data_IF_590655718879
#
_entry.id   IF_590655718879
#
_cell.length_a   1.000
_cell.length_b   1.000
_cell.length_c   1.000
_cell.angle_alpha   90.00
_cell.angle_beta   90.00
_cell.angle_gamma   90.00
#
_symmetry.space_group_name_H-M   'P 1'
#
loop_
_entity.id
_entity.type
_entity.pdbx_description
1 polymer ?
#
# COMPACT_ATOMS: atom_id res chain seq x y z
N UNK A 1 -22.56 -24.49 41.68
CA UNK A 1 -22.39 -25.36 41.06
C UNK A 1 -21.36 -25.56 39.77
N UNK A 2 -20.72 -24.51 39.29
CA UNK A 2 -19.82 -24.65 38.51
C UNK A 2 -18.28 -25.36 38.93
N UNK A 3 -17.89 -24.85 40.14
CA UNK A 3 -16.75 -25.68 41.38
C UNK A 3 -16.97 -27.13 41.23
N UNK A 4 -18.46 -27.72 41.53
CA UNK A 4 -18.61 -29.09 41.62
C UNK A 4 -18.63 -29.82 40.55
N UNK A 5 -18.92 -29.14 39.05
CA UNK A 5 -18.77 -29.79 38.00
C UNK A 5 -17.43 -30.39 37.34
N UNK A 6 -16.78 -29.06 37.58
CA UNK A 6 -15.12 -29.65 37.55
C UNK A 6 -14.44 -29.36 38.41
N UNK A 7 -14.34 -30.43 38.69
CA UNK A 7 -13.36 -30.94 40.41
C UNK A 7 -12.23 -30.91 40.21
N UNK A 8 -11.95 -31.34 38.76
CA UNK A 8 -10.31 -30.84 38.29
C UNK A 8 -9.68 -29.93 37.88
N UNK A 9 -10.26 -28.77 38.22
CA UNK A 9 -9.99 -27.25 37.65
C UNK A 9 -9.93 -26.58 38.95
N UNK A 10 -10.30 -26.92 40.08
CA UNK A 10 -10.30 -26.29 41.00
C UNK A 10 -9.56 -27.45 42.68
N UNK A 11 -9.59 -26.72 43.79
CA UNK A 11 -8.30 -27.13 44.44
C UNK A 11 -9.88 -28.30 45.74
N UNK A 12 -9.48 -29.32 46.14
CA UNK A 12 -10.53 -29.91 47.31
C UNK A 12 -10.97 -29.17 48.23
N UNK A 13 -10.86 -28.02 48.87
CA UNK A 13 -11.38 -27.95 49.68
C UNK A 13 -11.97 -26.77 49.29
N UNK A 14 -12.03 -26.05 48.20
CA UNK A 14 -13.35 -25.31 47.11
C UNK A 14 -14.43 -26.38 46.88
N UNK A 15 -14.19 -27.70 46.70
CA UNK A 15 -15.14 -28.38 45.76
C UNK A 15 -16.18 -28.79 46.95
N UNK A 16 -15.13 -28.89 48.42
CA UNK A 16 -15.90 -29.34 49.45
C UNK A 16 -16.69 -28.55 50.12
N UNK A 17 -16.44 -27.37 50.48
CA UNK A 17 -16.79 -25.91 50.74
C UNK A 17 -18.18 -25.84 49.72
N UNK A 18 -18.26 -26.09 48.44
CA UNK A 18 -19.03 -25.67 47.11
C UNK A 18 -20.19 -27.22 47.39
N UNK A 19 -19.79 -28.02 47.83
CA UNK A 19 -20.70 -29.13 47.95
C UNK A 19 -21.90 -29.07 48.97
N UNK A 20 -21.24 -28.39 49.98
CA UNK A 20 -21.66 -27.70 51.96
C UNK A 20 -22.87 -26.63 51.56
N UNK A 21 -22.30 -25.92 51.32
CA UNK A 21 -23.14 -24.68 50.11
C UNK A 21 -24.04 -25.10 49.52
N UNK A 22 -24.12 -26.06 48.27
CA UNK A 22 -25.45 -26.78 47.87
C UNK A 22 -26.42 -27.20 48.69
N UNK A 23 -25.91 -28.47 49.38
CA UNK A 23 -26.65 -29.08 50.30
C UNK A 23 -27.42 -28.34 51.49
N UNK A 24 -27.23 -27.46 51.49
CA UNK A 24 -27.35 -25.82 52.55
C UNK A 24 -29.07 -25.27 51.98
N UNK A 25 -28.80 -25.32 50.57
CA UNK A 25 -29.75 -24.52 49.95
C UNK A 25 -31.21 -25.25 49.19
N UNK A 26 -31.33 -26.60 49.91
CA UNK A 26 -32.47 -27.27 49.45
C UNK A 26 -33.26 -27.13 48.33
N UNK A 27 -32.46 -26.98 47.04
CA UNK A 27 -32.91 -27.08 45.67
C UNK A 27 -33.60 -27.97 45.12
N UNK A 28 -34.26 -28.04 44.31
CA UNK A 28 -35.05 -28.77 43.95
C UNK A 28 -34.81 -29.65 42.41
N UNK A 29 -34.79 -30.82 42.63
CA UNK A 29 -33.81 -31.70 41.48
C UNK A 29 -34.20 -30.37 39.75
N UNK A 30 -35.58 -30.21 39.60
CA UNK A 30 -35.86 -29.57 38.56
C UNK A 30 -35.05 -28.30 38.52
N UNK A 31 -34.58 -27.01 39.39
CA UNK A 31 -33.45 -26.13 39.72
C UNK A 31 -31.75 -26.68 39.41
N UNK A 32 -31.81 -27.80 39.62
CA UNK A 32 -29.97 -28.43 39.85
C UNK A 32 -30.44 -28.66 37.93
N UNK A 33 -31.11 -29.79 37.50
CA UNK A 33 -31.12 -29.87 35.91
C UNK A 33 -30.97 -28.74 35.14
N UNK A 34 -31.68 -27.51 35.49
CA UNK A 34 -31.81 -26.99 34.46
C UNK A 34 -30.63 -25.50 34.54
N UNK A 35 -29.47 -25.37 36.10
CA UNK A 35 -28.18 -24.81 35.84
C UNK A 35 -27.25 -25.50 35.30
N UNK A 36 -27.59 -27.05 35.72
CA UNK A 36 -26.41 -27.92 34.57
C UNK A 36 -26.01 -27.76 33.60
N UNK A 37 -27.85 -27.36 32.72
CA UNK A 37 -27.96 -27.84 31.34
C UNK A 37 -27.09 -26.54 30.83
N UNK A 38 -27.63 -25.41 31.51
CA UNK A 38 -27.27 -23.90 31.21
C UNK A 38 -25.87 -23.73 31.12
N UNK A 39 -25.18 -24.31 32.32
CA UNK A 39 -23.76 -24.30 32.58
C UNK A 39 -22.98 -25.33 31.13
N UNK A 40 -23.35 -26.16 30.42
CA UNK A 40 -22.89 -27.05 29.79
C UNK A 40 -23.47 -26.59 28.11
N UNK A 41 -24.94 -25.71 28.36
CA UNK A 41 -24.40 -24.88 27.05
C UNK A 41 -23.76 -23.59 27.15
N UNK A 42 -23.31 -22.91 28.19
CA UNK A 42 -22.33 -21.95 27.55
C UNK A 42 -20.90 -22.48 27.25
N UNK A 43 -20.54 -23.33 28.48
CA UNK A 43 -19.07 -24.34 27.77
C UNK A 43 -18.78 -24.37 26.13
N UNK A 44 -20.29 -25.21 25.38
CA UNK A 44 -20.54 -25.82 24.60
C UNK A 44 -20.22 -24.12 23.65
N UNK A 45 -20.70 -23.46 23.83
CA UNK A 45 -20.79 -22.43 23.19
C UNK A 45 -19.05 -21.42 23.20
N UNK A 46 -18.46 -21.46 24.44
CA UNK A 46 -16.82 -20.78 24.63
C UNK A 46 -16.02 -21.86 24.35
N UNK A 47 -15.72 -23.10 24.22
CA UNK A 47 -15.08 -23.80 23.32
C UNK A 47 -15.31 -23.85 21.77
N UNK A 48 -16.98 -23.58 21.17
CA UNK A 48 -16.98 -23.31 19.90
C UNK A 48 -16.50 -22.04 19.52
N UNK A 49 -16.84 -21.31 20.35
CA UNK A 49 -16.07 -19.79 20.03
C UNK A 49 -14.76 -19.42 19.99
N UNK A 50 -14.11 -20.39 21.49
CA UNK A 50 -12.71 -20.31 21.04
C UNK A 50 -12.04 -21.12 19.89
N UNK A 51 -12.18 -22.32 19.19
CA UNK A 51 -12.38 -23.34 18.04
C UNK A 51 -12.44 -21.98 16.90
N UNK A 52 -13.39 -21.52 16.66
CA UNK A 52 -13.53 -20.75 15.67
C UNK A 52 -12.63 -19.38 15.41
N UNK A 53 -12.10 -19.00 16.35
CA UNK A 53 -11.33 -17.64 16.97
C UNK A 53 -9.62 -18.65 16.67
N UNK A 54 -9.67 -19.93 16.95
CA UNK A 54 -7.95 -20.68 16.43
C UNK A 54 -8.40 -20.92 15.25
N UNK A 55 -9.05 -20.94 14.78
CA UNK A 55 -9.29 -21.12 13.10
C UNK A 55 -8.92 -20.31 12.35
N UNK A 56 -9.56 -19.23 12.57
CA UNK A 56 -9.56 -18.26 12.03
C UNK A 56 -7.84 -17.35 12.21
N UNK A 57 -7.36 -17.14 13.43
CA UNK A 57 -5.92 -17.60 13.30
C UNK A 57 -5.28 -18.21 12.46
N UNK A 58 -5.69 -19.47 12.42
CA UNK A 58 -5.20 -20.38 11.40
C UNK A 58 -5.19 -20.46 10.39
N UNK A 59 -6.32 -19.46 9.94
CA UNK A 59 -6.77 -19.47 8.26
C UNK A 59 -6.02 -17.76 8.14
N UNK A 60 -6.04 -16.96 9.01
CA UNK A 60 -5.06 -15.34 8.69
C UNK A 60 -3.20 -16.00 8.77
N UNK A 61 -3.08 -16.81 9.41
CA UNK A 61 -1.68 -17.29 9.63
C UNK A 61 -1.21 -18.15 8.22
N UNK A 62 -1.86 -19.12 7.66
CA UNK A 62 -1.35 -19.98 6.71
C UNK A 62 -1.75 -18.97 5.39
N UNK A 63 -2.82 -18.13 5.14
CA UNK A 63 -2.73 -16.56 3.82
C UNK A 63 -1.66 -15.77 3.99
N UNK A 64 -1.05 -15.23 5.40
CA UNK A 64 -0.13 -14.52 5.75
C UNK A 64 0.67 -15.22 4.77
N UNK A 65 1.32 -16.40 5.45
CA UNK A 65 2.76 -17.26 4.82
C UNK A 65 2.38 -17.86 3.80
N UNK A 66 1.35 -17.56 2.87
CA UNK A 66 1.50 -17.83 1.57
C UNK A 66 1.75 -16.68 0.73
N UNK A 67 0.70 -15.46 1.41
CA UNK A 67 1.53 -14.35 0.36
C UNK A 67 3.11 -13.84 0.91
N UNK A 68 3.71 -14.17 2.34
CA UNK A 68 5.08 -13.75 2.93
C UNK A 68 5.99 -14.93 1.65
N UNK A 69 5.54 -15.73 1.33
CA UNK A 69 6.15 -17.34 0.68
C UNK A 69 6.14 -16.91 -0.97
N UNK A 70 4.93 -15.98 -1.65
CA UNK A 70 4.76 -15.44 -2.76
C UNK A 70 5.59 -14.83 -2.70
N UNK A 71 5.49 -13.14 -2.04
CA UNK A 71 6.41 -12.10 -1.89
C UNK A 71 7.80 -12.37 -1.66
N UNK A 72 8.10 -13.01 -1.68
CA UNK A 72 10.02 -13.35 -1.46
C UNK A 72 10.50 -13.42 -3.05
N UNK A 73 11.70 -12.01 -3.22
CA UNK A 73 11.62 -12.63 -4.42
C UNK A 73 13.17 -12.90 -4.86
N UNK A 74 13.56 -14.13 -3.75
CA UNK A 74 14.75 -14.43 -3.83
C UNK A 74 14.83 -16.05 -3.34
N UNK A 75 13.88 -16.40 -3.91
CA UNK A 75 13.89 -18.15 -4.75
C UNK A 75 14.99 -18.32 -5.74
N UNK A 76 16.06 -19.28 -4.75
CA UNK A 76 17.08 -19.88 -6.01
C UNK A 76 16.51 -20.34 -6.90
N UNK A 77 15.54 -20.73 -7.00
CA UNK A 77 14.78 -21.52 -8.33
C UNK A 77 13.55 -21.09 -8.95
N UNK A 78 13.54 -19.84 -9.36
CA UNK A 78 12.07 -19.02 -10.26
C UNK A 78 12.97 -18.85 -11.28
N UNK A 79 12.20 -19.09 -12.55
CA UNK A 79 12.58 -18.61 -13.80
C UNK A 79 12.85 -17.37 -13.68
N UNK A 80 13.92 -16.81 -14.32
CA UNK A 80 13.97 -15.45 -14.69
C UNK A 80 13.39 -14.60 -14.68
N UNK A 81 12.08 -14.67 -15.98
CA UNK A 81 11.26 -13.90 -15.89
C UNK A 81 10.28 -13.36 -14.98
N UNK A 82 9.84 -14.51 -13.76
CA UNK A 82 9.04 -14.83 -12.90
C UNK A 82 9.73 -14.04 -11.44
N UNK A 83 10.95 -13.94 -11.33
CA UNK A 83 11.81 -13.81 -10.56
C UNK A 83 11.92 -11.35 -10.91
N UNK A 84 12.18 -10.95 -12.30
CA UNK A 84 11.99 -9.94 -12.55
C UNK A 84 10.87 -9.11 -12.08
N UNK A 85 9.47 -9.74 -12.64
CA UNK A 85 8.24 -9.66 -12.12
C UNK A 85 7.78 -9.22 -11.13
N UNK A 86 7.85 -10.16 -10.09
CA UNK A 86 8.44 -9.70 -8.14
C UNK A 86 9.03 -8.38 -8.20
N UNK A 87 10.57 -8.69 -8.06
CA UNK A 87 11.47 -7.32 -8.08
C UNK A 87 10.31 -6.16 -8.47
N UNK A 88 10.36 -6.09 -9.96
CA UNK A 88 9.29 -5.14 -10.31
C UNK A 88 8.00 -4.87 -9.46
N UNK A 89 7.43 -5.62 -9.44
CA UNK A 89 6.13 -5.42 -8.31
C UNK A 89 6.40 -5.09 -6.95
N UNK A 90 7.86 -5.21 -6.38
CA UNK A 90 8.06 -5.16 -4.88
C UNK A 90 8.63 -3.40 -5.10
N UNK A 91 9.48 -3.17 -6.62
CA UNK A 91 9.97 -1.57 -6.73
C UNK A 91 8.94 -0.72 -6.99
N UNK A 92 7.68 -1.07 -7.81
CA UNK A 92 6.77 -0.43 -7.81
C UNK A 92 5.75 -0.33 -6.71
N UNK A 93 5.85 -0.66 -5.54
CA UNK A 93 5.18 -1.21 -4.35
C UNK A 93 5.67 -0.62 -3.39
N UNK A 94 6.94 0.16 -3.36
CA UNK A 94 7.74 1.13 -2.60
C UNK A 94 7.73 2.69 -3.51
N UNK A 95 7.28 2.20 -4.28
CA UNK A 95 7.44 3.90 -5.26
C UNK A 95 6.02 4.57 -4.53
N UNK A 96 4.68 3.26 -4.78
CA UNK A 96 3.96 3.78 -3.99
C UNK A 96 3.40 4.22 -3.09
N UNK A 97 4.34 3.19 -2.22
CA UNK A 97 4.24 3.96 -0.76
C UNK A 97 4.65 4.66 -0.23
N UNK A 98 5.67 5.28 -1.04
CA UNK A 98 6.80 6.75 -1.11
C UNK A 98 5.31 7.80 -1.35
N UNK A 99 4.77 7.49 -2.63
CA UNK A 99 3.97 8.57 -3.26
C UNK A 99 2.76 8.70 -2.24
N UNK A 100 2.28 7.76 -1.74
CA UNK A 100 1.05 7.81 -0.75
C UNK A 100 1.33 9.00 0.38
N UNK A 101 2.84 8.28 1.16
CA UNK A 101 3.31 8.91 2.38
C UNK A 101 3.17 10.65 2.05
N UNK A 102 3.59 10.86 0.62
CA UNK A 102 4.10 11.93 0.01
C UNK A 102 2.39 12.92 0.45
N UNK A 103 1.93 12.14 -0.74
CA UNK A 103 0.32 12.23 -0.68
C UNK A 103 -0.48 12.90 0.76
N UNK A 104 -0.08 11.76 1.74
CA UNK A 104 -0.48 11.87 2.68
C UNK A 104 -0.31 13.40 3.32
N UNK A 105 1.05 13.42 3.68
CA UNK A 105 2.20 14.81 4.32
C UNK A 105 1.19 15.77 4.06
N UNK A 106 0.98 16.30 2.17
CA UNK A 106 0.49 17.09 1.71
C UNK A 106 -0.85 17.24 1.74
N UNK A 107 -2.01 16.20 1.98
CA UNK A 107 -3.11 16.31 2.56
C UNK A 107 -3.30 16.80 4.13
N UNK A 108 -2.20 16.74 4.79
CA UNK A 108 -2.51 17.91 6.42
C UNK A 108 -2.23 19.08 6.16
N UNK A 109 -1.83 19.60 5.08
CA UNK A 109 -1.37 21.14 4.64
C UNK A 109 -3.28 21.06 4.13
N UNK A 110 -4.56 20.13 3.52
CA UNK A 110 -5.72 20.72 3.16
C UNK A 110 -6.52 21.21 4.21
N UNK A 111 -6.04 22.88 4.75
CA UNK A 111 -7.24 23.39 5.45
C UNK A 111 -8.71 23.73 4.41
N UNK A 112 -9.92 23.29 5.37
CA UNK A 112 -10.92 24.23 4.79
C UNK A 112 -10.58 25.35 3.42
N UNK A 113 -10.20 26.02 4.19
CA UNK A 113 -9.95 27.31 3.01
C UNK A 113 -8.67 27.25 2.08
N UNK A 114 -7.87 26.48 2.22
CA UNK A 114 -7.20 25.90 0.96
C UNK A 114 -8.19 25.38 -0.27
N UNK A 115 -9.06 24.76 0.37
CA UNK A 115 -9.86 23.36 -0.56
C UNK A 115 -10.49 24.44 -1.95
N UNK A 116 -10.69 25.42 -1.39
CA UNK A 116 -10.63 26.54 -3.00
C UNK A 116 -9.71 27.23 -4.20
N UNK A 117 -8.66 26.96 -3.70
CA UNK A 117 -7.86 27.08 -4.15
C UNK A 117 -7.02 25.71 -5.22
N UNK A 118 -7.43 24.47 -4.92
CA UNK A 118 -7.34 23.34 -5.23
C UNK A 118 -8.12 23.21 -6.87
N UNK A 119 -7.41 24.20 -7.68
CA UNK A 119 -8.14 23.65 -9.12
C UNK A 119 -7.86 22.30 -9.64
N UNK A 120 -8.98 21.65 -10.38
CA UNK A 120 -8.91 20.72 -10.84
C UNK A 120 -7.65 20.06 -11.05
N UNK A 121 -6.79 20.28 -11.48
CA UNK A 121 -5.46 19.74 -11.03
C UNK A 121 -4.75 19.15 -9.88
N UNK A 122 -5.01 19.74 -8.78
CA UNK A 122 -4.64 19.46 -7.67
C UNK A 122 -5.70 17.82 -6.63
N UNK A 123 -6.74 17.86 -7.62
CA UNK A 123 -7.59 16.69 -7.31
C UNK A 123 -7.22 15.82 -7.88
N UNK A 124 -7.04 16.08 -9.40
CA UNK A 124 -6.11 15.04 -10.10
C UNK A 124 -5.40 14.43 -9.80
N UNK A 125 -4.13 15.09 -9.16
CA UNK A 125 -2.60 14.65 -9.03
C UNK A 125 -3.14 13.81 -7.04
N UNK A 126 -4.22 13.78 -6.31
CA UNK A 126 -4.61 12.91 -5.72
C UNK A 126 -5.13 11.69 -6.19
N UNK A 127 -6.03 11.85 -7.39
CA UNK A 127 -6.41 10.25 -7.96
C UNK A 127 -5.42 10.28 -8.35
N UNK A 128 -4.79 10.35 -9.50
CA UNK A 128 -2.87 9.62 -9.68
C UNK A 128 -2.11 8.98 -8.29
N UNK A 129 -2.07 9.57 -7.09
CA UNK A 129 -1.60 9.55 -6.16
C UNK A 129 -2.44 7.91 -5.81
N UNK A 130 -3.41 8.08 -5.66
CA UNK A 130 -4.46 6.38 -4.88
C UNK A 130 -4.97 6.01 -6.29
N UNK A 131 -4.77 6.10 -7.16
CA UNK A 131 -4.60 4.99 -8.64
C UNK A 131 -3.10 4.30 -8.56
N UNK A 132 -2.06 4.83 -8.20
CA UNK A 132 -0.82 4.33 -7.83
C UNK A 132 -0.97 3.39 -6.87
N UNK A 133 -1.94 3.54 -5.97
CA UNK A 133 -1.88 2.29 -4.90
C UNK A 133 -2.16 1.01 -5.31
N UNK A 134 -3.00 1.40 -6.99
CA UNK A 134 -3.25 0.31 -7.02
C UNK A 134 -2.39 -0.77 -8.12
N UNK A 135 -1.30 0.33 -8.86
CA UNK A 135 -0.44 -0.34 -9.98
C UNK A 135 0.29 -1.77 -9.44
N UNK A 136 0.64 -1.59 -8.27
CA UNK A 136 1.09 -2.93 -7.60
C UNK A 136 0.45 -3.81 -7.53
N UNK A 137 -0.53 -3.69 -7.59
CA UNK A 137 -1.94 -5.29 -7.33
C UNK A 137 -1.68 -5.08 -8.76
N UNK A 138 -2.40 -4.83 -9.87
CA UNK A 138 -2.97 -5.08 -10.62
C UNK A 138 -1.27 -5.83 -11.87
N UNK A 139 -0.48 -4.78 -11.66
CA UNK A 139 0.48 -5.63 -12.10
C UNK A 139 1.32 -7.31 -11.67
N UNK A 140 1.20 -7.34 -10.04
CA UNK A 140 0.80 -8.11 -9.53
C UNK A 140 0.64 -9.44 -10.23
N UNK A 141 -1.15 -9.01 -10.44
CA UNK A 141 -1.75 -10.18 -11.03
C UNK A 141 -2.11 -10.11 -12.41
N UNK A 142 -0.99 -9.35 -13.26
CA UNK A 142 -0.42 -10.08 -14.32
C UNK A 142 -1.37 -9.06 -15.23
N UNK A 143 -2.31 -8.30 -14.74
CA UNK A 143 -3.63 -7.34 -15.91
C UNK A 143 -2.66 -6.22 -16.95
N UNK A 144 -3.05 -6.31 -17.78
CA UNK A 144 -2.34 -5.41 -18.97
C UNK A 144 -2.34 -4.14 -18.64
N UNK A 145 -3.79 -3.44 -17.84
CA UNK A 145 -4.05 -2.06 -17.50
C UNK A 145 -2.86 -2.18 -15.98
N UNK A 146 -2.80 -3.15 -15.04
CA UNK A 146 -1.45 -2.48 -14.19
C UNK A 146 0.04 -2.58 -15.25
N UNK A 147 0.17 -3.04 -15.97
CA UNK A 147 1.46 -2.34 -17.19
C UNK A 147 1.36 -1.39 -17.73
N UNK A 148 0.02 -0.88 -18.34
CA UNK A 148 -0.20 0.31 -19.16
C UNK A 148 -0.22 1.01 -17.78
N UNK A 149 -0.86 1.15 -16.60
CA UNK A 149 -0.58 2.55 -15.49
C UNK A 149 0.55 2.65 -14.77
N UNK A 150 1.21 1.18 -15.24
CA UNK A 150 2.91 1.45 -14.04
C UNK A 150 3.58 2.36 -15.61
N UNK A 151 3.84 1.97 -17.01
CA UNK A 151 4.41 2.32 -17.96
C UNK A 151 3.89 4.42 -18.06
N UNK A 152 3.06 4.40 -17.90
CA UNK A 152 2.53 5.87 -17.50
C UNK A 152 2.49 6.44 -16.72
N UNK A 153 2.71 6.11 -15.99
CA UNK A 153 3.10 6.76 -14.48
C UNK A 153 4.50 6.69 -14.64
N UNK A 154 5.31 5.87 -14.34
CA UNK A 154 7.15 5.94 -14.66
C UNK A 154 7.30 6.67 -15.70
N UNK A 155 6.73 7.45 -16.74
CA UNK A 155 6.77 8.23 -17.58
C UNK A 155 6.84 9.39 -17.73
N UNK A 156 5.88 9.65 -16.75
CA UNK A 156 5.52 11.16 -16.69
C UNK A 156 5.83 11.26 -14.82
N UNK A 157 6.54 10.60 -14.00
CA UNK A 157 7.28 10.87 -13.32
C UNK A 157 8.67 10.65 -13.42
N UNK A 158 9.54 10.20 -14.69
CA UNK A 158 10.76 10.38 -15.00
C UNK A 158 10.67 12.13 -16.17
N UNK A 159 9.57 12.16 -16.41
CA UNK A 159 9.62 13.73 -17.18
C UNK A 159 9.21 14.52 -16.12
N UNK A 160 9.11 14.96 -15.09
CA UNK A 160 8.78 15.38 -14.15
C UNK A 160 10.32 15.58 -13.16
N UNK A 161 10.85 14.35 -12.86
CA UNK A 161 11.63 14.34 -12.66
C UNK A 161 13.24 15.01 -12.91
N UNK A 162 12.90 14.90 -14.22
CA UNK A 162 13.60 15.79 -15.40
C UNK A 162 13.86 17.07 -15.25
N UNK A 163 12.64 17.66 -14.83
CA UNK A 163 12.39 18.98 -14.70
C UNK A 163 12.84 19.58 -13.86
N UNK A 164 12.57 18.91 -12.31
CA UNK A 164 13.01 19.10 -11.48
C UNK A 164 14.87 19.25 -11.40
N UNK A 165 15.45 18.13 -11.61
CA UNK A 165 16.63 18.34 -11.70
C UNK A 165 17.28 19.26 -12.26
N UNK A 166 16.55 19.64 -13.59
CA UNK A 166 16.67 20.72 -14.92
C UNK A 166 17.18 22.22 -13.42
N UNK A 167 16.12 22.19 -13.07
CA UNK A 167 15.58 23.94 -12.19
C UNK A 167 16.50 23.11 -10.59
N UNK A 168 16.95 22.17 -10.48
CA UNK A 168 17.33 22.38 -9.12
C UNK A 168 18.87 22.44 -9.20
N UNK A 169 19.38 22.23 -10.51
CA UNK A 169 21.10 22.43 -11.08
C UNK A 169 21.13 24.05 -11.43
N UNK A 170 19.99 24.16 -11.90
CA UNK A 170 20.17 25.75 -12.39
C UNK A 170 20.31 26.64 -11.25
N UNK A 171 19.44 25.90 -10.24
CA UNK A 171 19.75 26.66 -8.61
C UNK A 171 21.24 26.20 -8.19
N UNK A 172 21.72 25.42 -7.82
CA UNK A 172 23.40 25.22 -7.14
C UNK A 172 24.20 25.90 -8.02
N UNK A 173 24.45 25.96 -9.58
CA UNK A 173 24.69 26.75 -10.52
C UNK A 173 24.92 28.27 -10.27
N UNK A 174 23.68 28.55 -9.76
CA UNK A 174 23.74 30.18 -9.94
C UNK A 174 23.44 30.50 -11.45
N UNK A 175 22.85 29.53 -12.22
CA UNK A 175 22.45 30.11 -13.84
C UNK A 175 21.06 30.37 -13.84
N UNK A 176 19.85 31.00 -12.80
CA UNK A 176 18.95 31.93 -13.21
C UNK A 176 18.69 32.77 -13.79
N UNK A 177 19.72 34.09 -14.05
CA UNK A 177 20.07 34.50 -14.91
C UNK A 177 19.63 34.55 -16.42
N UNK A 178 19.81 32.64 -16.82
CA UNK A 178 19.49 32.22 -18.18
C UNK A 178 17.89 32.12 -18.00
N UNK A 179 17.36 32.30 -17.32
CA UNK A 179 15.92 31.79 -17.25
C UNK A 179 15.40 32.97 -18.19
N UNK A 180 14.21 33.24 -18.73
CA UNK A 180 13.32 33.98 -19.17
C UNK A 180 12.37 34.86 -17.84
N UNK A 181 11.93 35.97 -18.13
CA UNK A 181 11.85 36.90 -16.76
C UNK A 181 10.08 36.35 -16.56
N UNK A 182 9.96 35.89 -17.08
CA UNK A 182 8.43 35.26 -16.63
C UNK A 182 8.35 33.84 -15.76
N UNK A 183 9.56 33.07 -15.97
CA UNK A 183 9.36 31.68 -14.96
C UNK A 183 10.98 31.88 -13.72
N UNK A 184 11.47 33.41 -13.78
CA UNK A 184 11.92 33.79 -12.62
C UNK A 184 11.18 34.06 -11.71
N UNK A 185 10.01 34.47 -12.07
CA UNK A 185 9.10 35.13 -10.92
C UNK A 185 8.52 34.37 -10.04
N UNK A 186 8.01 33.37 -10.53
CA UNK A 186 7.19 31.76 -9.91
C UNK A 186 8.45 31.07 -9.07
N UNK A 187 9.09 30.78 -9.96
CA UNK A 187 10.58 29.68 -9.11
C UNK A 187 10.99 30.45 -7.96
N UNK A 188 11.70 31.90 -7.69
CA UNK A 188 11.42 32.86 -7.09
C UNK A 188 10.68 32.66 -5.35
N UNK A 189 9.22 32.49 -5.66
CA UNK A 189 7.85 32.84 -4.96
C UNK A 189 8.20 30.79 -4.10
N UNK A 190 8.00 30.29 -5.18
CA UNK A 190 8.15 28.73 -4.96
C UNK A 190 9.19 28.54 -4.09
N UNK A 191 10.62 29.11 -4.02
CA UNK A 191 11.70 28.17 -3.23
C UNK A 191 12.28 29.49 -2.43
N UNK A 192 11.39 30.68 -2.31
CA UNK A 192 11.29 31.25 -1.16
C UNK A 192 10.88 30.67 0.33
N UNK A 193 9.08 29.88 -0.07
CA UNK A 193 8.38 28.89 0.75
C UNK A 193 8.85 27.35 0.70
N UNK A 194 9.45 26.92 -0.25
CA UNK A 194 10.13 25.65 0.41
C UNK A 194 11.59 25.73 -0.23
N UNK A 195 12.77 25.01 0.57
CA UNK A 195 14.24 24.85 -0.17
C UNK A 195 13.94 23.83 -1.47
N UNK A 196 15.18 24.89 -2.29
CA UNK A 196 15.11 23.74 -3.54
C UNK A 196 15.12 22.47 -3.15
N UNK A 197 14.86 21.22 -3.92
CA UNK A 197 14.94 19.83 -3.81
C UNK A 197 17.01 20.06 -4.15
N UNK A 198 17.83 19.31 -3.24
CA UNK A 198 18.97 18.79 -3.74
C UNK A 198 19.27 18.04 -4.99
N UNK A 199 19.90 18.68 -6.16
CA UNK A 199 19.99 17.77 -7.12
C UNK A 199 20.53 15.95 -7.66
N UNK A 200 21.63 15.70 -6.19
CA UNK A 200 21.63 14.36 -5.74
C UNK A 200 19.87 13.84 -5.82
N UNK A 201 19.28 13.81 -5.07
CA UNK A 201 17.86 13.53 -4.77
C UNK A 201 17.18 13.85 -6.47
N UNK A 202 16.84 14.72 -7.27
CA UNK A 202 16.31 14.69 -8.05
C UNK A 202 17.12 13.48 -8.79
N UNK A 203 18.17 13.83 -9.13
CA UNK A 203 19.48 12.76 -10.06
C UNK A 203 18.77 11.35 -9.72
N UNK A 204 18.86 10.75 -8.50
CA UNK A 204 18.88 9.59 -7.99
C UNK A 204 17.49 9.20 -8.09
N UNK A 205 16.09 9.92 -8.41
CA UNK A 205 14.49 9.96 -9.10
C UNK A 205 14.63 9.92 -10.31
N UNK A 206 15.74 10.42 -10.73
CA UNK A 206 15.60 10.40 -12.81
C UNK A 206 16.03 8.91 -12.62
N UNK A 207 17.02 8.34 -12.15
CA UNK A 207 17.83 7.06 -12.45
C UNK A 207 16.89 6.25 -12.14
N UNK A 208 16.13 6.14 -10.78
CA UNK A 208 15.02 5.15 -10.24
C UNK A 208 14.08 4.98 -11.26
N UNK A 209 13.50 6.34 -12.10
CA UNK A 209 12.24 5.99 -13.19
C UNK A 209 12.94 5.64 -14.22
N UNK A 210 14.04 6.26 -15.05
CA UNK A 210 14.48 5.53 -16.03
C UNK A 210 15.11 3.97 -15.92
N UNK A 211 15.48 3.56 -14.71
CA UNK A 211 15.77 1.97 -14.68
C UNK A 211 14.75 1.18 -14.69
N UNK A 212 13.29 1.75 -14.05
CA UNK A 212 12.09 1.12 -13.76
C UNK A 212 11.75 1.16 -15.27
N UNK A 213 11.30 2.38 -16.25
CA UNK A 213 11.16 2.53 -17.23
C UNK A 213 10.99 1.61 -18.15
N UNK A 214 12.56 1.22 -18.36
CA UNK A 214 13.37 0.54 -19.16
C UNK A 214 13.28 -1.20 -18.49
N UNK A 215 12.94 -1.22 -17.96
CA UNK A 215 12.79 -2.92 -17.15
C UNK A 215 11.34 -3.06 -17.67
N UNK A 216 10.34 -2.05 -17.29
CA UNK A 216 9.36 -2.24 -17.80
C UNK A 216 9.10 -2.63 -19.46
N UNK A 217 9.80 -2.23 -20.04
CA UNK A 217 9.82 -1.86 -21.89
C UNK A 217 10.43 -3.66 -22.44
N UNK A 218 11.27 -3.61 -21.04
CA UNK A 218 11.74 -4.95 -21.55
C UNK A 218 10.65 -6.35 -22.16
N UNK A 219 11.46 -6.89 -23.44
CA UNK A 219 10.16 -7.63 -24.10
C UNK A 219 10.23 -8.55 -23.54
N UNK A 220 10.63 -9.33 -22.53
CA UNK A 220 10.65 -10.08 -21.37
C UNK A 220 9.64 -10.08 -20.58
N UNK A 221 9.48 -8.80 -20.03
CA UNK A 221 8.42 -8.24 -19.12
C UNK A 221 6.88 -7.93 -19.40
N UNK A 222 7.17 -7.12 -20.62
CA UNK A 222 6.00 -7.06 -21.99
C UNK A 222 5.10 -8.68 -22.21
N UNK A 223 5.95 -9.51 -22.78
CA UNK A 223 5.36 -10.84 -22.64
C UNK A 223 4.55 -11.58 -21.50
N UNK A 224 4.60 -11.30 -20.18
CA UNK A 224 3.99 -11.52 -19.12
C UNK A 224 2.72 -11.04 -18.79
N UNK A 225 1.92 -9.87 -19.94
CA UNK A 225 0.76 -9.13 -20.22
C UNK A 225 -0.12 -9.95 -21.09
N UNK A 226 -0.70 -10.02 -21.52
CA UNK A 226 -1.65 -10.23 -22.61
C UNK A 226 -2.58 -8.69 -23.30
N UNK A 227 -1.11 -8.35 -24.00
CA UNK A 227 -1.16 -6.49 -24.47
C UNK A 227 -0.79 -6.91 -26.11
N UNK A 228 -1.99 -6.55 -26.75
CA UNK A 228 -1.59 -6.31 -28.06
C UNK A 228 -0.69 -5.42 -28.96
N UNK A 229 -0.34 -5.44 -29.43
CA UNK A 229 1.01 -4.38 -30.41
C UNK A 229 0.36 -3.01 -30.23
N UNK A 230 -1.02 -2.97 -30.62
CA UNK A 230 -1.98 -1.33 -30.82
C UNK A 230 -2.02 -1.28 -29.82
N UNK A 231 -1.90 -1.87 -28.68
CA UNK A 231 -2.15 -1.03 -27.32
C UNK A 231 -0.91 -0.85 -26.72
N UNK A 232 0.06 -1.73 -27.05
CA UNK A 232 1.69 -0.87 -26.52
C UNK A 232 1.92 -0.03 -27.42
N UNK A 233 1.87 0.23 -28.74
CA UNK A 233 2.05 1.81 -29.23
C UNK A 233 1.34 2.70 -28.93
N UNK A 234 -0.02 2.46 -28.27
CA UNK A 234 -0.97 3.27 -27.67
C UNK A 234 -0.65 4.15 -26.24
N UNK A 235 0.20 3.22 -25.47
CA UNK A 235 0.49 3.39 -24.17
C UNK A 235 2.11 4.30 -24.23
N UNK A 236 2.67 3.76 -25.58
CA UNK A 236 4.01 4.56 -25.44
C UNK A 236 3.77 6.18 -25.88
N UNK A 237 2.41 5.89 -26.91
CA UNK A 237 2.32 7.57 -27.60
C UNK A 237 2.15 8.47 -26.41
N UNK A 238 0.57 8.15 -25.62
CA UNK A 238 -0.04 8.30 -24.27
C UNK A 238 1.30 8.91 -23.32
N UNK A 239 2.14 7.87 -23.05
CA UNK A 239 3.03 8.59 -21.95
C UNK A 239 3.73 9.20 -22.92
N UNK A 240 4.48 9.38 -23.73
CA UNK A 240 5.05 10.74 -24.58
C UNK A 240 3.96 12.00 -24.52
N UNK A 241 2.78 11.84 -24.76
CA UNK A 241 1.70 12.85 -24.40
C UNK A 241 1.70 13.35 -23.30
N UNK A 242 1.69 12.61 -22.05
CA UNK A 242 1.52 12.53 -20.73
C UNK A 242 2.68 13.51 -20.44
N UNK A 243 4.44 12.86 -20.59
CA UNK A 243 5.31 13.79 -20.52
C UNK A 243 5.44 14.76 -20.62
N UNK A 244 4.82 15.09 -22.09
CA UNK A 244 4.95 16.45 -22.74
C UNK A 244 4.18 17.90 -21.64
N UNK A 245 3.32 16.95 -21.48
CA UNK A 245 1.98 17.53 -21.05
C UNK A 245 2.44 18.10 -19.80
N UNK A 246 3.09 17.21 -19.08
CA UNK A 246 3.38 17.69 -17.39
C UNK A 246 4.74 18.75 -17.22
N UNK A 247 5.50 18.44 -18.46
CA UNK A 247 6.86 19.50 -18.89
C UNK A 247 6.31 20.41 -19.17
N UNK A 248 5.09 21.02 -19.86
CA UNK A 248 4.54 22.37 -20.03
C UNK A 248 3.84 22.80 -19.21
N UNK A 249 3.34 22.24 -18.09
CA UNK A 249 2.47 22.58 -16.94
C UNK A 249 3.52 23.12 -16.01
N UNK A 250 4.69 22.39 -15.69
CA UNK A 250 5.53 22.88 -15.26
C UNK A 250 6.53 23.73 -15.20
N UNK A 251 6.26 24.49 -16.48
CA UNK A 251 7.23 25.81 -17.40
C UNK A 251 5.66 27.02 -17.29
N UNK A 252 4.46 26.67 -17.29
CA UNK A 252 3.16 27.53 -17.75
C UNK A 252 3.08 28.11 -16.32
#
# INVERSE_FOLDING_TARGET
MRITLDTKAYQEVAVQAAREELARRELTEEEVADTTATLEQERGEHTTKARKRHDKLAQIKATAGAWAAAASPIQIGTPDARRKHRILTLLLGVAAAVQLYEAGNYAGLWSPELYHLLDGLSLFLVLLSIGLAAIPVLFWLGKPWGWIVAVLFTGMSLAVGLSTLYESMLHHLNLYSLLPDFAKTEFFLLTELFAPPHPLLSLSAVLYYAAVLWLLTRPEVVAAFPIDRLALTRTYIATGVLAAFALIFQTL
#
